data_IF_181617677093
#
_entry.id   IF_181617677093
#
_cell.length_a   1.000
_cell.length_b   1.000
_cell.length_c   1.000
_cell.angle_alpha   90.00
_cell.angle_beta   90.00
_cell.angle_gamma   90.00
#
_symmetry.space_group_name_H-M   'P 1'
#
loop_
_entity.id
_entity.type
_entity.pdbx_description
1 polymer ?
#
# COMPACT_ATOMS: atom_id res chain seq x y z
N UNK A 1 -59.83 -6.02 51.95
CA UNK A 1 -59.34 -4.65 53.15
C UNK A 1 -58.12 -3.71 52.32
N UNK A 2 -58.65 -3.08 51.88
CA UNK A 2 -57.82 -2.02 51.36
C UNK A 2 -56.79 -1.35 52.57
N UNK A 3 -55.34 -1.37 52.05
CA UNK A 3 -54.25 -0.20 52.88
C UNK A 3 -53.62 0.47 52.06
N UNK A 4 -54.00 1.07 51.59
CA UNK A 4 -53.11 2.44 50.99
C UNK A 4 -52.04 2.53 51.43
N UNK A 5 -50.90 2.53 51.13
CA UNK A 5 -49.44 3.70 51.86
C UNK A 5 -48.62 4.42 50.64
N UNK A 6 -49.11 5.08 50.71
CA UNK A 6 -48.18 6.13 50.13
C UNK A 6 -46.51 6.41 50.60
N UNK A 7 -45.69 6.72 49.90
CA UNK A 7 -44.10 7.05 50.55
C UNK A 7 -44.02 8.24 49.05
N UNK A 8 -43.73 9.39 49.73
CA UNK A 8 -43.70 10.54 49.09
C UNK A 8 -41.90 10.64 49.23
N UNK A 9 -41.08 10.55 48.60
CA UNK A 9 -39.77 11.25 48.37
C UNK A 9 -38.79 11.46 50.08
N UNK A 10 -37.59 10.96 49.52
CA UNK A 10 -36.42 11.60 49.82
C UNK A 10 -35.13 11.56 48.80
N UNK A 11 -35.10 12.49 47.77
CA UNK A 11 -34.38 12.77 47.21
C UNK A 11 -32.80 13.07 47.64
N UNK A 12 -31.81 12.45 48.38
CA UNK A 12 -30.44 13.06 48.30
C UNK A 12 -29.46 12.96 47.33
N UNK A 13 -29.35 13.93 47.10
CA UNK A 13 -28.49 14.09 46.03
C UNK A 13 -26.85 14.25 46.60
N UNK A 14 -25.82 12.87 46.32
CA UNK A 14 -25.05 12.28 47.12
C UNK A 14 -23.91 13.21 45.94
N UNK A 15 -23.46 14.33 45.69
CA UNK A 15 -22.14 15.00 45.35
C UNK A 15 -21.24 14.40 45.84
N UNK A 16 -20.73 13.51 45.39
CA UNK A 16 -19.82 13.11 45.26
C UNK A 16 -18.62 13.81 44.96
N UNK A 17 -17.61 14.65 45.07
CA UNK A 17 -16.93 15.86 44.79
C UNK A 17 -15.17 14.60 44.36
N UNK A 18 -16.14 13.66 43.15
CA UNK A 18 -14.06 13.63 42.84
C UNK A 18 -13.10 14.53 42.68
N UNK A 19 -12.43 14.81 43.23
CA UNK A 19 -10.77 15.18 42.88
C UNK A 19 -10.35 15.16 41.56
N UNK A 20 -10.48 15.38 40.66
CA UNK A 20 -9.75 15.48 38.83
C UNK A 20 -8.35 14.81 39.19
N UNK A 21 -8.26 13.62 38.63
CA UNK A 21 -6.94 13.30 39.53
C UNK A 21 -6.27 13.70 38.11
N UNK A 22 -5.12 14.60 38.70
CA UNK A 22 -4.14 15.48 38.17
C UNK A 22 -3.27 14.18 37.00
N UNK A 23 -3.15 14.65 35.52
CA UNK A 23 -2.02 13.79 35.27
C UNK A 23 -0.72 13.77 35.27
N UNK A 24 -0.78 12.86 35.91
CA UNK A 24 0.72 12.21 37.10
C UNK A 24 0.59 10.95 37.75
N UNK A 25 0.48 10.02 37.15
CA UNK A 25 0.53 8.88 37.51
C UNK A 25 2.04 8.29 37.05
N UNK A 26 3.02 7.57 38.10
CA UNK A 26 3.85 7.49 37.84
C UNK A 26 3.99 6.04 36.63
N UNK A 27 4.70 6.88 35.88
CA UNK A 27 4.33 6.05 34.40
C UNK A 27 4.11 7.45 33.17
N UNK A 28 4.24 8.59 33.38
CA UNK A 28 4.46 9.72 32.37
C UNK A 28 5.92 8.92 31.73
N UNK A 29 5.83 8.69 30.86
CA UNK A 29 6.70 8.13 29.78
C UNK A 29 7.41 9.48 29.70
N UNK A 30 8.74 9.93 30.19
CA UNK A 30 9.09 11.06 29.49
C UNK A 30 9.16 10.91 28.21
N UNK A 31 9.34 12.01 27.22
CA UNK A 31 9.38 11.81 26.00
C UNK A 31 10.56 11.73 25.58
N UNK A 32 11.05 10.94 25.77
CA UNK A 32 12.53 10.26 25.28
C UNK A 32 12.45 10.36 23.90
N UNK A 33 13.25 11.04 23.43
CA UNK A 33 13.63 11.41 21.98
C UNK A 33 13.39 10.47 20.77
N UNK A 34 13.13 9.10 21.34
CA UNK A 34 12.54 7.66 20.47
C UNK A 34 11.19 8.15 19.89
N UNK A 35 10.52 9.02 20.41
CA UNK A 35 9.09 9.11 19.94
C UNK A 35 9.14 10.40 18.87
N UNK A 36 10.17 11.25 19.00
CA UNK A 36 10.44 12.34 17.56
C UNK A 36 11.37 11.53 16.89
N UNK A 37 12.08 10.73 17.01
CA UNK A 37 12.65 9.89 15.95
C UNK A 37 11.91 9.24 15.34
N UNK A 38 11.29 8.09 15.09
CA UNK A 38 10.37 7.21 14.91
C UNK A 38 9.53 8.15 13.83
N UNK A 39 9.22 7.59 12.43
CA UNK A 39 8.73 7.47 11.53
C UNK A 39 7.23 7.39 11.33
N UNK A 40 5.95 7.75 12.24
CA UNK A 40 4.87 6.89 12.12
C UNK A 40 4.02 6.73 11.37
N UNK A 41 4.09 7.92 10.37
CA UNK A 41 3.06 7.61 9.40
C UNK A 41 3.87 8.05 8.00
N UNK A 42 3.08 7.42 6.89
CA UNK A 42 4.10 7.92 5.74
C UNK A 42 3.80 9.14 5.36
N UNK A 43 2.88 10.17 5.50
CA UNK A 43 2.75 11.40 5.50
C UNK A 43 4.29 12.01 6.09
N UNK A 44 4.61 11.70 6.88
CA UNK A 44 5.76 11.70 8.06
C UNK A 44 6.79 11.48 7.47
N UNK A 45 6.95 10.81 6.83
CA UNK A 45 8.20 9.78 5.74
C UNK A 45 8.22 11.07 4.62
N UNK A 46 6.91 11.39 4.10
CA UNK A 46 7.28 12.64 2.87
C UNK A 46 7.83 14.00 3.53
N UNK A 47 7.41 14.55 4.64
CA UNK A 47 7.96 15.58 5.36
C UNK A 47 9.53 15.48 5.05
N UNK A 48 9.57 14.25 6.20
CA UNK A 48 10.91 14.32 6.44
C UNK A 48 12.06 14.25 5.41
N UNK A 49 11.70 13.34 4.28
CA UNK A 49 12.68 12.83 2.92
C UNK A 49 12.75 14.51 2.34
N UNK A 50 11.48 15.54 2.39
CA UNK A 50 11.54 16.82 2.13
C UNK A 50 12.16 17.93 2.86
N UNK A 51 12.45 17.87 4.01
CA UNK A 51 12.77 18.49 4.78
C UNK A 51 11.85 19.89 5.69
N UNK A 52 10.67 19.29 5.33
CA UNK A 52 9.17 20.06 5.77
C UNK A 52 8.51 20.23 6.91
N UNK A 53 9.12 19.61 8.59
CA UNK A 53 8.82 19.08 9.65
C UNK A 53 10.43 19.72 10.32
N UNK A 54 9.90 19.70 11.89
CA UNK A 54 10.92 20.26 12.61
C UNK A 54 11.38 18.36 13.12
N UNK A 55 12.01 18.62 14.03
CA UNK A 55 12.71 17.33 14.56
C UNK A 55 12.25 16.49 15.14
N UNK A 56 11.15 17.30 16.38
CA UNK A 56 10.53 16.31 16.90
C UNK A 56 8.96 16.11 16.29
N UNK A 57 8.97 16.08 15.56
CA UNK A 57 7.88 16.12 14.39
C UNK A 57 6.37 17.04 14.62
N UNK A 58 6.77 18.05 15.62
CA UNK A 58 5.31 18.84 16.08
C UNK A 58 5.09 20.09 15.18
N UNK A 59 5.78 21.02 14.36
CA UNK A 59 5.34 21.72 13.25
C UNK A 59 5.87 21.49 12.23
N UNK A 60 5.37 21.48 11.26
CA UNK A 60 4.90 21.51 9.79
C UNK A 60 5.39 22.57 8.75
N UNK A 61 6.75 22.84 8.16
CA UNK A 61 7.23 23.67 7.36
C UNK A 61 6.55 23.80 6.41
N UNK A 62 6.12 25.32 5.39
CA UNK A 62 5.57 25.59 4.60
C UNK A 62 6.53 26.63 3.49
N UNK A 63 6.59 26.64 2.58
CA UNK A 63 6.91 27.55 1.31
C UNK A 63 6.78 28.82 2.46
N UNK A 64 8.11 29.65 2.85
CA UNK A 64 8.30 31.02 3.35
C UNK A 64 8.52 30.78 4.78
N UNK A 65 9.14 29.64 5.26
CA UNK A 65 9.31 29.42 6.81
C UNK A 65 10.88 29.59 6.31
N UNK A 66 11.65 29.85 7.48
CA UNK A 66 12.94 29.71 7.13
C UNK A 66 13.74 28.62 7.21
N UNK A 67 13.07 27.21 8.00
CA UNK A 67 13.23 26.03 7.62
C UNK A 67 13.11 25.37 6.85
N UNK A 68 12.16 25.61 6.03
CA UNK A 68 11.36 24.97 4.62
C UNK A 68 12.62 24.06 3.96
N UNK A 69 12.64 23.35 3.27
CA UNK A 69 13.30 22.31 3.25
C UNK A 69 15.10 22.51 3.18
N UNK A 70 15.70 22.98 4.65
CA UNK A 70 16.41 23.40 4.74
C UNK A 70 17.56 22.31 4.68
N UNK A 71 18.21 21.98 3.83
CA UNK A 71 20.20 21.17 3.89
C UNK A 71 20.27 20.15 4.65
N UNK A 72 20.82 21.05 5.83
CA UNK A 72 21.19 20.61 7.31
C UNK A 72 20.17 19.66 7.79
N UNK A 73 19.03 19.95 8.05
CA UNK A 73 17.58 19.32 8.37
C UNK A 73 17.13 17.74 7.56
N UNK A 74 17.56 18.03 6.03
CA UNK A 74 17.16 17.35 5.17
C UNK A 74 18.11 15.88 5.43
N UNK A 75 19.19 16.04 5.50
CA UNK A 75 20.85 15.32 5.93
C UNK A 75 20.58 14.63 7.02
N UNK A 76 20.01 16.00 8.13
CA UNK A 76 19.84 14.77 9.26
C UNK A 76 18.83 13.70 9.09
N UNK A 77 17.68 13.81 8.61
CA UNK A 77 16.37 13.41 8.39
C UNK A 77 16.75 12.25 7.58
N UNK A 78 17.18 12.48 6.39
CA UNK A 78 17.77 10.87 5.04
C UNK A 78 18.75 9.74 6.46
N UNK A 79 19.46 10.80 6.98
CA UNK A 79 20.14 9.24 7.55
C UNK A 79 19.15 8.50 8.70
N UNK A 80 18.18 9.07 9.12
CA UNK A 80 17.50 7.96 10.34
C UNK A 80 16.38 7.74 9.58
N UNK A 81 15.99 8.01 7.88
CA UNK A 81 14.95 7.13 7.01
C UNK A 81 15.32 5.94 6.64
N UNK A 82 16.71 5.65 6.75
CA UNK A 82 16.94 4.07 6.07
C UNK A 82 16.69 3.25 7.00
N UNK A 83 16.59 1.79 7.09
CA UNK A 83 16.50 1.07 7.36
C UNK A 83 18.39 0.27 8.09
N UNK A 84 18.48 0.77 9.63
CA UNK A 84 19.67 0.78 9.37
C UNK A 84 20.30 -0.51 10.74
N UNK A 85 18.94 -1.08 10.62
CA UNK A 85 19.41 -2.62 11.58
C UNK A 85 19.25 -3.81 10.70
N UNK A 86 18.40 -3.78 9.93
CA UNK A 86 18.13 -5.12 8.94
C UNK A 86 18.45 -4.82 7.33
N UNK A 87 18.98 -3.79 6.61
CA UNK A 87 18.83 -3.15 5.38
C UNK A 87 20.28 -4.31 4.94
N UNK A 88 20.43 -4.31 3.74
CA UNK A 88 21.75 -4.76 3.47
C UNK A 88 22.15 -3.63 2.40
N UNK A 89 21.44 -2.54 2.42
CA UNK A 89 21.99 -1.20 1.73
C UNK A 89 23.45 -0.96 2.10
N UNK A 90 24.56 -0.85 1.72
CA UNK A 90 25.82 -0.12 2.03
C UNK A 90 26.11 0.96 2.37
N UNK A 91 26.60 1.62 3.27
CA UNK A 91 26.76 2.93 3.77
C UNK A 91 27.23 4.02 2.32
N UNK A 92 27.88 3.42 1.65
CA UNK A 92 28.63 4.07 0.34
C UNK A 92 27.36 4.19 -0.67
N UNK A 93 26.65 3.08 -0.55
CA UNK A 93 25.83 3.39 -1.24
C UNK A 93 24.28 4.48 -0.92
N UNK A 94 23.67 4.10 0.42
CA UNK A 94 23.24 4.94 0.99
C UNK A 94 23.56 6.81 0.69
N UNK A 95 24.75 7.12 1.07
CA UNK A 95 25.73 8.14 1.21
C UNK A 95 25.12 9.18 -0.45
N UNK A 96 25.83 7.50 -1.69
CA UNK A 96 25.67 8.42 -2.93
C UNK A 96 23.83 8.52 -3.35
N UNK A 97 22.98 7.47 -2.60
CA UNK A 97 21.47 8.56 -2.83
C UNK A 97 21.32 9.65 -1.81
N UNK A 98 22.04 9.87 -0.93
CA UNK A 98 21.28 11.07 -0.22
C UNK A 98 22.04 12.15 -1.08
N UNK A 99 23.35 12.20 -1.25
CA UNK A 99 24.02 13.26 -1.82
C UNK A 99 23.21 13.78 -3.88
N UNK A 100 22.68 12.38 -4.05
CA UNK A 100 21.75 12.50 -4.97
C UNK A 100 20.43 13.35 -5.25
N UNK A 101 20.17 12.91 -3.65
CA UNK A 101 18.82 13.68 -3.52
C UNK A 101 19.05 15.44 -2.79
N UNK A 102 19.91 15.43 -2.38
CA UNK A 102 20.80 16.91 -1.92
C UNK A 102 21.37 17.34 -2.70
N UNK A 103 21.75 17.48 -4.22
CA UNK A 103 22.34 18.07 -5.36
C UNK A 103 21.94 19.56 -5.17
N UNK A 104 22.86 20.31 -4.63
CA UNK A 104 22.92 21.84 -4.55
C UNK A 104 22.17 22.62 -5.80
N UNK A 105 22.99 21.98 -7.32
CA UNK A 105 22.17 22.25 -8.47
C UNK A 105 20.57 21.75 -8.83
N UNK A 106 20.44 20.31 -8.29
CA UNK A 106 19.09 20.13 -8.58
C UNK A 106 18.17 18.94 -8.01
N UNK A 107 18.00 19.55 -6.39
CA UNK A 107 17.48 19.25 -5.29
C UNK A 107 15.98 18.18 -5.70
N UNK A 108 16.05 17.06 -5.33
CA UNK A 108 15.29 16.36 -5.50
C UNK A 108 13.73 16.24 -4.21
N UNK A 109 13.02 15.93 -4.25
CA UNK A 109 11.87 15.71 -3.54
C UNK A 109 10.82 14.93 -4.07
N UNK A 110 9.93 14.06 -2.96
CA UNK A 110 8.91 13.15 -3.00
C UNK A 110 7.63 14.32 -3.20
N UNK A 111 6.91 13.80 -4.00
CA UNK A 111 5.49 14.86 -4.21
C UNK A 111 4.84 13.49 -4.22
N UNK A 112 3.88 14.11 -2.94
CA UNK A 112 2.43 13.40 -2.54
C UNK A 112 1.88 13.08 -3.77
N UNK A 113 1.40 14.24 -3.92
CA UNK A 113 0.70 14.11 -5.46
C UNK A 113 0.39 13.93 -6.77
N UNK A 114 2.09 13.67 -6.57
CA UNK A 114 2.45 13.24 -8.09
C UNK A 114 2.73 11.39 -8.18
N UNK A 115 2.71 11.80 -9.62
CA UNK A 115 2.52 9.85 -10.01
C UNK A 115 4.05 8.93 -9.48
N UNK A 116 4.44 8.35 -9.82
CA UNK A 116 5.70 7.56 -9.92
C UNK A 116 5.99 6.92 -8.34
N UNK A 117 4.76 6.48 -7.26
CA UNK A 117 4.93 5.89 -6.54
C UNK A 117 3.56 5.31 -6.31
N UNK A 118 3.34 4.04 -5.29
CA UNK A 118 2.63 3.09 -5.42
C UNK A 118 2.48 1.84 -4.14
N UNK A 119 1.64 1.85 -3.49
CA UNK A 119 1.26 0.97 -2.55
C UNK A 119 0.89 -0.98 -3.12
N UNK A 120 2.13 -1.70 -2.61
CA UNK A 120 1.59 -3.27 -2.71
C UNK A 120 0.84 -3.42 -1.46
N UNK A 121 -0.25 -3.88 -1.08
CA UNK A 121 -0.80 -4.53 0.05
C UNK A 121 -1.45 -6.10 -0.40
N UNK A 122 -0.13 -6.39 0.78
CA UNK A 122 -0.87 -7.98 0.66
C UNK A 122 -2.09 -8.40 1.96
N UNK A 123 -2.86 -9.36 1.71
CA UNK A 123 -3.85 -9.66 2.35
C UNK A 123 -4.38 -11.27 2.18
N UNK A 124 -5.28 -10.94 3.26
CA UNK A 124 -5.72 -12.73 2.86
C UNK A 124 -7.00 -12.66 2.66
N UNK A 125 -7.59 -13.65 1.91
CA UNK A 125 -8.93 -13.79 1.63
C UNK A 125 -9.02 -15.11 1.90
N UNK A 126 -10.80 -15.58 2.16
CA UNK A 126 -11.42 -16.89 2.13
C UNK A 126 -12.33 -16.94 0.71
N UNK A 127 -11.48 -17.90 -0.49
CA UNK A 127 -11.92 -18.33 -1.33
C UNK A 127 -12.20 -19.66 -1.36
N UNK A 128 -13.34 -20.25 -1.71
CA UNK A 128 -13.96 -21.62 -2.31
C UNK A 128 -13.79 -22.52 -0.95
N UNK A 129 -13.46 -22.25 0.04
CA UNK A 129 -13.65 -23.12 0.99
C UNK A 129 -12.18 -22.74 1.99
N UNK A 130 -11.03 -22.10 1.16
CA UNK A 130 -9.62 -22.29 1.25
C UNK A 130 -9.34 -20.59 1.96
N UNK A 131 -8.16 -20.50 2.79
CA UNK A 131 -7.40 -19.59 2.77
C UNK A 131 -6.50 -19.02 1.65
N UNK A 132 -6.74 -18.25 1.16
CA UNK A 132 -5.60 -17.87 0.24
C UNK A 132 -5.01 -15.94 0.33
N UNK A 133 -3.88 -15.71 -0.41
CA UNK A 133 -3.13 -14.98 -0.36
C UNK A 133 -3.68 -13.90 -1.96
N UNK A 134 -4.00 -12.49 -1.57
CA UNK A 134 -4.17 -11.40 -2.82
C UNK A 134 -3.30 -10.44 -2.45
N UNK A 135 -2.93 -10.16 -3.17
CA UNK A 135 -1.77 -8.76 -3.16
C UNK A 135 -2.73 -8.13 -4.55
N UNK A 136 -2.69 -6.48 -3.64
CA UNK A 136 -3.53 -5.25 -4.56
C UNK A 136 -1.90 -4.62 -4.65
N UNK A 137 -1.54 -3.80 -5.69
CA UNK A 137 -1.50 -2.75 -6.13
C UNK A 137 -1.96 -1.79 -6.68
N UNK A 138 -1.96 -0.62 -5.71
CA UNK A 138 -2.49 0.68 -5.49
C UNK A 138 -1.45 1.60 -5.79
N UNK A 139 -2.84 2.67 -6.44
CA UNK A 139 -2.54 4.07 -6.78
C UNK A 139 -3.30 5.07 -5.81
N UNK A 140 -2.72 6.59 -5.74
CA UNK A 140 -3.34 7.67 -6.02
C UNK A 140 -3.91 8.00 -6.85
N UNK A 141 -5.08 8.75 -6.91
CA UNK A 141 -5.86 9.60 -8.43
C UNK A 141 -6.40 10.43 -7.40
N UNK A 142 -6.67 11.92 -8.25
CA UNK A 142 -7.21 12.67 -7.95
C UNK A 142 -9.26 12.16 -7.72
N UNK A 143 -9.34 13.14 -6.56
CA UNK A 143 -10.83 12.79 -6.48
C UNK A 143 -11.40 14.20 -6.01
N UNK A 144 -12.35 14.88 -6.37
CA UNK A 144 -12.69 15.83 -6.09
C UNK A 144 -11.58 16.99 -5.34
N UNK A 145 -11.58 17.35 -4.41
CA UNK A 145 -11.01 18.39 -3.62
C UNK A 145 -9.31 17.69 -3.12
N UNK A 146 -9.29 16.42 -3.33
CA UNK A 146 -8.36 15.32 -2.12
C UNK A 146 -7.80 14.42 -3.36
N UNK A 147 -6.95 13.30 -2.92
CA UNK A 147 -6.65 11.92 -3.29
C UNK A 147 -7.65 11.03 -2.81
N UNK A 148 -7.57 9.55 -3.30
CA UNK A 148 -8.28 8.36 -2.84
C UNK A 148 -7.09 7.74 -3.20
N UNK A 149 -7.24 6.58 -2.97
CA UNK A 149 -6.41 4.98 -3.07
C UNK A 149 -7.51 3.93 -4.30
N UNK A 150 -6.96 3.50 -4.99
CA UNK A 150 -7.77 3.13 -5.97
C UNK A 150 -6.94 1.11 -6.62
N UNK A 151 -7.36 0.30 -6.09
CA UNK A 151 -6.93 -0.98 -6.98
C UNK A 151 -6.42 -0.48 -8.36
N UNK A 152 -5.47 -0.94 -8.64
CA UNK A 152 -4.80 -0.64 -10.06
C UNK A 152 -4.62 -1.85 -10.64
N UNK A 153 -3.95 -3.25 -9.44
CA UNK A 153 -4.01 -4.35 -9.97
C UNK A 153 -4.25 -5.15 -9.03
N UNK A 154 -4.82 -6.55 -9.44
CA UNK A 154 -5.02 -7.55 -8.26
C UNK A 154 -4.02 -9.07 -8.41
N UNK A 155 -3.46 -9.36 -7.92
CA UNK A 155 -2.42 -10.35 -8.15
C UNK A 155 -3.08 -11.40 -7.09
N UNK A 156 -3.63 -12.23 -7.63
CA UNK A 156 -3.96 -13.67 -7.15
C UNK A 156 -3.48 -15.02 -7.93
N UNK A 157 -2.82 -15.57 -7.25
CA UNK A 157 -2.53 -16.96 -8.22
C UNK A 157 -3.81 -17.64 -8.62
N UNK A 158 -4.62 -18.29 -7.94
CA UNK A 158 -5.63 -19.24 -8.33
C UNK A 158 -6.29 -18.43 -9.75
N UNK A 159 -6.07 -17.30 -10.08
CA UNK A 159 -6.31 -16.91 -11.40
C UNK A 159 -5.43 -16.55 -12.34
N UNK A 160 -4.17 -16.91 -12.35
CA UNK A 160 -2.94 -16.59 -13.21
C UNK A 160 -3.19 -18.18 -14.58
N UNK A 161 -3.28 -18.93 -14.27
CA UNK A 161 -3.32 -20.17 -14.81
C UNK A 161 -5.22 -20.31 -15.21
N UNK A 162 -6.11 -19.91 -14.67
CA UNK A 162 -7.59 -19.90 -15.53
C UNK A 162 -7.62 -19.41 -16.66
N UNK A 163 -6.98 -18.68 -17.56
CA UNK A 163 -7.30 -18.55 -18.60
C UNK A 163 -6.32 -19.11 -19.64
N UNK A 164 -5.73 -19.81 -19.61
CA UNK A 164 -4.20 -19.98 -20.45
C UNK A 164 -4.83 -21.25 -21.12
N UNK A 165 -4.07 -20.60 -22.34
CA UNK A 165 -4.59 -21.29 -24.04
C UNK A 165 -4.34 -22.72 -23.82
N UNK A 166 -4.72 -23.57 -24.52
CA UNK A 166 -4.18 -24.76 -24.96
C UNK A 166 -2.99 -24.58 -26.37
N UNK A 167 -2.35 -25.11 -27.02
CA UNK A 167 -1.09 -25.28 -27.78
C UNK A 167 -1.19 -26.51 -28.28
N UNK A 168 -1.44 -26.01 -29.90
CA UNK A 168 -0.66 -27.58 -30.47
C UNK A 168 -2.01 -28.29 -30.65
N UNK A 169 -2.12 -29.39 -31.05
CA UNK A 169 -3.40 -30.12 -31.50
C UNK A 169 -4.37 -30.36 -30.22
N UNK A 170 -4.21 -30.07 -29.34
CA UNK A 170 -5.38 -29.63 -28.08
C UNK A 170 -6.07 -28.55 -28.08
N UNK A 171 -5.79 -26.85 -29.21
CA UNK A 171 -6.28 -26.29 -29.06
C UNK A 171 -7.85 -26.54 -30.04
N UNK A 172 -8.66 -25.94 -29.49
CA UNK A 172 -10.24 -26.31 -30.23
C UNK A 172 -10.53 -24.94 -30.86
N UNK A 173 -11.14 -25.03 -31.53
CA UNK A 173 -11.61 -24.14 -32.89
C UNK A 173 -12.97 -24.23 -33.51
N UNK A 174 -13.23 -22.83 -33.97
CA UNK A 174 -14.41 -22.75 -34.40
C UNK A 174 -14.40 -22.48 -36.00
N UNK A 175 -14.68 -23.63 -36.77
CA UNK A 175 -14.86 -23.74 -38.36
C UNK A 175 -14.93 -22.37 -38.97
N UNK A 176 -14.17 -21.48 -39.51
CA UNK A 176 -14.18 -20.11 -40.34
C UNK A 176 -15.78 -20.29 -40.91
N UNK A 177 -16.10 -21.44 -41.86
CA UNK A 177 -17.12 -21.39 -42.33
C UNK A 177 -18.87 -21.55 -41.41
N UNK A 178 -18.41 -22.10 -40.48
CA UNK A 178 -19.59 -21.87 -39.09
C UNK A 178 -20.85 -20.88 -38.94
N UNK A 179 -20.49 -19.81 -39.74
CA UNK A 179 -21.55 -18.72 -39.70
C UNK A 179 -22.34 -19.21 -40.72
N UNK A 180 -22.15 -20.53 -41.69
CA UNK A 180 -23.22 -21.10 -42.46
C UNK A 180 -23.91 -22.06 -41.83
N UNK A 181 -23.85 -22.66 -40.88
CA UNK A 181 -24.61 -23.09 -39.70
C UNK A 181 -24.92 -22.75 -38.69
N UNK A 182 -24.95 -21.35 -38.32
CA UNK A 182 -25.48 -20.08 -37.52
C UNK A 182 -25.04 -20.44 -35.88
N UNK A 183 -23.41 -21.32 -36.41
CA UNK A 183 -22.67 -21.53 -35.12
C UNK A 183 -23.04 -22.51 -34.47
N UNK A 184 -23.70 -23.30 -34.88
CA UNK A 184 -24.59 -24.54 -34.11
C UNK A 184 -23.47 -25.57 -32.88
N UNK A 185 -22.24 -25.27 -33.38
CA UNK A 185 -20.89 -25.82 -32.92
C UNK A 185 -20.56 -24.75 -31.76
N UNK A 186 -20.92 -23.60 -31.16
CA UNK A 186 -20.95 -23.18 -30.53
C UNK A 186 -21.12 -24.37 -29.01
N UNK A 187 -21.85 -24.83 -29.22
CA UNK A 187 -22.46 -26.10 -28.02
C UNK A 187 -20.97 -26.45 -27.73
N UNK A 188 -20.00 -27.19 -28.81
CA UNK A 188 -18.82 -28.13 -28.40
C UNK A 188 -18.22 -27.13 -27.66
N UNK A 189 -17.78 -25.79 -27.61
CA UNK A 189 -17.63 -25.05 -27.47
C UNK A 189 -17.71 -24.50 -26.05
N UNK A 190 -18.74 -24.22 -25.52
CA UNK A 190 -19.05 -24.18 -24.08
C UNK A 190 -19.95 -25.10 -23.61
N UNK A 191 -20.19 -26.22 -23.68
CA UNK A 191 -21.00 -27.66 -23.27
C UNK A 191 -20.01 -28.76 -22.91
N UNK A 192 -19.22 -28.84 -24.07
CA UNK A 192 -18.55 -29.76 -24.37
C UNK A 192 -16.92 -29.70 -24.02
N UNK A 193 -16.49 -28.76 -24.31
CA UNK A 193 -15.13 -28.42 -23.84
C UNK A 193 -14.81 -27.76 -22.58
N UNK A 194 -13.59 -27.98 -21.65
CA UNK A 194 -13.43 -27.63 -20.33
C UNK A 194 -12.33 -26.56 -20.86
N UNK A 195 -12.13 -25.65 -21.83
CA UNK A 195 -11.22 -24.88 -22.01
C UNK A 195 -11.86 -23.63 -23.14
N UNK A 196 -12.67 -23.10 -22.57
CA UNK A 196 -13.68 -22.04 -23.56
C UNK A 196 -12.67 -20.66 -23.62
N UNK A 197 -11.45 -20.52 -23.08
CA UNK A 197 -10.56 -19.57 -23.27
C UNK A 197 -9.89 -20.04 -25.18
N UNK A 198 -10.43 -21.36 -25.30
CA UNK A 198 -9.37 -21.60 -26.52
C UNK A 198 -10.15 -21.04 -27.51
N UNK A 199 -11.41 -19.77 -27.42
CA UNK A 199 -12.16 -19.60 -28.59
C UNK A 199 -12.21 -18.02 -28.58
N UNK A 200 -11.65 -17.68 -27.92
CA UNK A 200 -10.92 -15.83 -27.96
C UNK A 200 -9.70 -16.08 -28.44
N UNK A 201 -9.45 -14.43 -28.97
CA UNK A 201 -8.36 -13.60 -29.84
C UNK A 201 -7.01 -14.54 -29.25
N UNK A 202 -5.71 -14.59 -29.65
CA UNK A 202 -4.68 -14.76 -29.26
C UNK A 202 -3.99 -13.65 -28.66
N UNK A 203 -4.46 -12.50 -28.92
CA UNK A 203 -4.00 -11.49 -28.16
C UNK A 203 -5.09 -11.31 -27.15
N UNK A 204 -5.78 -11.99 -26.10
CA UNK A 204 -6.43 -11.93 -25.26
C UNK A 204 -5.80 -12.00 -23.96
N UNK A 205 -6.19 -11.16 -22.89
CA UNK A 205 -5.19 -11.03 -21.61
C UNK A 205 -7.06 -10.60 -20.85
N UNK A 206 -6.49 -11.42 -20.04
CA UNK A 206 -8.12 -11.51 -18.58
C UNK A 206 -7.93 -10.34 -17.79
N UNK A 207 -8.61 -8.95 -17.69
CA UNK A 207 -8.36 -8.06 -16.75
C UNK A 207 -9.01 -8.36 -15.36
N UNK A 208 -7.90 -9.11 -14.31
CA UNK A 208 -7.76 -9.99 -13.02
C UNK A 208 -8.57 -9.12 -11.78
N UNK A 209 -8.89 -7.58 -12.35
CA UNK A 209 -9.52 -6.87 -11.46
C UNK A 209 -11.18 -7.08 -11.77
N UNK A 210 -11.29 -7.17 -12.86
CA UNK A 210 -12.60 -7.41 -13.46
C UNK A 210 -13.57 -8.69 -12.80
N UNK A 211 -12.72 -9.83 -12.60
CA UNK A 211 -12.43 -11.29 -11.89
C UNK A 211 -12.70 -11.37 -10.71
N UNK A 212 -11.69 -10.32 -10.19
CA UNK A 212 -12.01 -10.36 -8.89
C UNK A 212 -13.31 -9.69 -8.32
N UNK A 213 -13.63 -8.77 -8.76
CA UNK A 213 -14.57 -7.91 -8.03
C UNK A 213 -15.97 -9.17 -8.54
N UNK A 214 -16.03 -9.74 -9.55
CA UNK A 214 -17.01 -10.83 -9.97
C UNK A 214 -16.92 -11.53 -9.24
N UNK A 215 -15.98 -12.27 -8.42
CA UNK A 215 -15.76 -13.57 -7.71
C UNK A 215 -16.18 -12.93 -6.17
N UNK A 216 -15.92 -11.10 -5.65
CA UNK A 216 -16.34 -10.51 -4.50
C UNK A 216 -17.70 -10.75 -4.30
N UNK A 217 -18.73 -9.92 -5.51
CA UNK A 217 -19.68 -9.76 -6.05
C UNK A 217 -20.57 -11.70 -5.86
N UNK A 218 -20.35 -12.31 -6.58
CA UNK A 218 -20.75 -13.56 -6.33
C UNK A 218 -21.15 -14.29 -5.06
N UNK A 219 -20.08 -13.53 -3.91
CA UNK A 219 -19.63 -13.67 -2.39
C UNK A 219 -18.58 -15.47 -2.63
N UNK A 220 -18.10 -15.51 -3.43
CA UNK A 220 -16.77 -16.68 -3.63
C UNK A 220 -15.71 -15.80 -3.07
N UNK A 221 -15.11 -14.79 -3.07
CA UNK A 221 -14.28 -14.41 -2.16
C UNK A 221 -14.78 -13.63 -1.27
N UNK A 222 -14.24 -13.51 0.08
CA UNK A 222 -14.66 -13.02 1.56
C UNK A 222 -13.39 -12.45 2.03
N UNK A 223 -13.11 -10.69 2.14
CA UNK A 223 -12.00 -10.57 3.09
C UNK A 223 -11.77 -10.99 4.27
N UNK A 224 -10.66 -11.42 5.09
CA UNK A 224 -9.80 -11.41 6.10
C UNK A 224 -9.52 -10.68 6.61
N UNK A 225 -8.27 -10.01 6.31
CA UNK A 225 -7.19 -9.04 6.94
C UNK A 225 -6.31 -8.48 5.72
N UNK A 226 -5.84 -7.54 6.07
CA UNK A 226 -3.99 -6.71 5.65
C UNK A 226 -2.84 -7.90 6.47
N UNK A 227 -2.39 -8.43 5.68
CA UNK A 227 -0.76 -9.19 6.14
C UNK A 227 0.37 -8.06 6.02
N UNK A 228 0.60 -7.15 5.10
CA UNK A 228 1.37 -6.06 4.41
C UNK A 228 0.97 -4.90 3.77
N UNK A 229 2.04 -3.83 3.79
CA UNK A 229 1.94 -2.86 3.36
C UNK A 229 3.45 -2.49 2.70
N UNK A 230 3.24 -2.27 1.80
CA UNK A 230 4.59 -1.49 1.58
C UNK A 230 4.41 -0.52 0.08
N UNK A 231 5.49 0.80 -0.23
CA UNK A 231 5.30 1.47 -0.96
C UNK A 231 6.61 1.20 -1.58
N UNK A 232 6.26 2.00 -3.37
CA UNK A 232 7.57 1.48 -4.01
C UNK A 232 7.76 2.87 -4.72
N UNK A 233 8.86 3.39 -4.82
CA UNK A 233 9.07 5.10 -5.63
C UNK A 233 10.01 5.01 -6.29
N UNK A 234 9.79 5.64 -7.48
CA UNK A 234 10.45 6.24 -8.77
C UNK A 234 10.38 7.49 -8.83
N UNK A 235 10.17 8.79 -7.65
CA UNK A 235 10.21 10.10 -8.35
C UNK A 235 11.63 10.44 -8.11
N UNK A 236 12.50 9.76 -7.70
CA UNK A 236 13.41 10.19 -7.70
C UNK A 236 14.64 9.36 -8.84
N UNK A 237 14.40 10.60 -9.78
CA UNK A 237 15.30 10.38 -10.95
C UNK A 237 16.52 9.17 -11.28
N UNK A 238 16.86 7.69 -11.53
CA UNK A 238 17.23 7.52 -11.77
C UNK A 238 17.83 6.14 -10.48
N UNK A 239 16.84 6.30 -9.78
CA UNK A 239 16.45 5.45 -8.43
C UNK A 239 15.40 5.17 -7.86
N UNK A 240 15.47 3.73 -7.68
CA UNK A 240 14.10 3.15 -6.62
C UNK A 240 14.38 2.70 -5.21
N UNK A 241 13.45 3.08 -5.05
CA UNK A 241 13.29 2.39 -2.98
C UNK A 241 12.08 1.87 -3.05
N UNK A 242 11.95 1.23 -1.75
CA UNK A 242 10.64 0.39 -1.12
C UNK A 242 10.80 1.55 0.20
N UNK A 243 9.97 1.31 0.61
CA UNK A 243 9.58 1.69 2.03
C UNK A 243 8.38 0.74 2.70
N UNK A 244 8.59 0.15 4.09
CA UNK A 244 8.46 -0.45 4.33
C UNK A 244 7.88 0.09 6.39
N UNK A 245 6.93 -0.73 6.72
CA UNK A 245 6.90 -0.51 8.06
C UNK A 245 7.46 -1.48 9.31
N UNK A 246 8.22 -0.85 10.08
CA UNK A 246 8.90 -1.51 10.91
C UNK A 246 8.56 -1.29 12.29
N UNK A 247 7.93 -2.79 12.80
CA UNK A 247 7.36 -2.33 14.22
C UNK A 247 8.38 -2.70 15.51
N UNK A 248 9.64 -2.18 15.93
CA UNK A 248 10.44 -2.75 16.74
C UNK A 248 11.12 -1.45 17.69
N UNK A 249 11.87 -1.68 18.95
CA UNK A 249 11.99 -0.79 19.89
C UNK A 249 13.26 -0.17 19.35
N UNK A 250 13.33 1.14 19.89
CA UNK A 250 14.77 2.13 19.51
C UNK A 250 14.26 3.21 18.48
N UNK A 251 15.51 3.91 18.33
CA UNK A 251 15.16 5.22 17.57
C UNK A 251 14.70 5.06 15.89
N UNK A 252 14.73 3.85 14.84
CA UNK A 252 14.82 3.56 13.53
C UNK A 252 13.68 2.66 13.65
N UNK A 253 12.50 2.86 13.53
CA UNK A 253 11.36 2.62 13.79
C UNK A 253 10.39 2.91 13.23
N UNK A 254 8.92 2.41 12.40
CA UNK A 254 7.89 2.94 11.33
C UNK A 254 8.28 2.79 9.89
N UNK A 255 8.05 4.17 9.15
CA UNK A 255 8.08 3.59 8.02
C UNK A 255 9.65 4.11 7.31
N UNK A 256 10.33 3.11 6.90
CA UNK A 256 12.25 3.55 6.84
C UNK A 256 12.06 2.84 5.17
N UNK A 257 13.47 3.48 4.19
CA UNK A 257 13.77 2.58 3.26
C UNK A 257 14.12 1.21 3.27
N UNK A 258 13.68 0.32 3.02
CA UNK A 258 14.05 -1.02 3.41
C UNK A 258 14.89 -1.58 2.06
N UNK A 259 14.59 -0.88 0.98
CA UNK A 259 15.39 -1.60 0.06
C UNK A 259 15.60 -0.39 -1.12
N UNK A 260 16.81 -0.25 -1.97
CA UNK A 260 17.53 0.68 -2.78
C UNK A 260 17.84 0.38 -4.18
N UNK A 261 17.74 0.84 -5.02
CA UNK A 261 18.60 0.00 -6.31
C UNK A 261 18.52 1.35 -7.56
N UNK A 262 20.06 1.65 -7.93
CA UNK A 262 20.03 2.92 -8.98
C UNK A 262 19.83 2.26 -10.38
N UNK A 263 18.84 2.53 -11.35
CA UNK A 263 18.55 2.37 -12.17
C UNK A 263 18.99 3.29 -13.78
N UNK A 264 19.32 1.73 -14.30
CA UNK A 264 19.97 2.47 -15.92
C UNK A 264 18.73 2.28 -16.64
N UNK A 265 18.83 2.45 -18.34
CA UNK A 265 17.89 2.82 -18.99
C UNK A 265 16.74 1.16 -19.20
N UNK A 266 15.62 0.90 -19.13
CA UNK A 266 14.96 0.28 -18.93
C UNK A 266 14.81 -0.55 -17.88
N UNK A 267 15.28 -0.34 -16.46
CA UNK A 267 15.07 -0.80 -15.07
C UNK A 267 13.85 -0.63 -14.97
N UNK A 268 13.12 0.82 -15.05
CA UNK A 268 12.08 1.27 -14.28
C UNK A 268 11.25 -0.11 -14.38
N UNK A 269 11.21 -0.15 -15.90
CA UNK A 269 10.02 -0.62 -16.77
C UNK A 269 10.01 -2.34 -16.38
N UNK A 270 11.21 -2.89 -15.65
CA UNK A 270 11.58 -4.27 -15.36
C UNK A 270 10.53 -4.41 -13.97
N UNK A 271 11.24 -3.37 -12.79
CA UNK A 271 10.97 -3.86 -11.70
C UNK A 271 9.32 -3.35 -11.70
N UNK A 272 8.90 -2.49 -12.44
CA UNK A 272 7.53 -2.40 -12.64
C UNK A 272 6.42 -3.87 -13.28
N UNK A 273 7.16 -4.37 -14.16
CA UNK A 273 6.85 -5.65 -14.85
C UNK A 273 6.85 -7.04 -13.77
N UNK A 274 7.94 -6.83 -12.98
CA UNK A 274 8.19 -7.81 -11.74
C UNK A 274 6.84 -7.28 -10.94
N UNK A 275 6.46 -5.86 -9.95
CA UNK A 275 5.77 -5.80 -9.21
C UNK A 275 4.34 -5.93 -9.51
N UNK A 276 4.31 -5.82 -10.71
CA UNK A 276 2.74 -6.43 -11.57
C UNK A 276 2.78 -7.68 -11.80
N UNK A 277 3.07 -8.26 -11.35
CA UNK A 277 3.46 -9.78 -11.73
C UNK A 277 2.84 -10.21 -13.31
N UNK A 278 3.49 -9.31 -14.26
CA UNK A 278 3.61 -9.78 -15.61
C UNK A 278 4.63 -10.02 -16.34
N UNK A 279 4.56 -11.54 -16.23
CA UNK A 279 5.98 -11.88 -16.89
C UNK A 279 5.60 -12.02 -18.37
#
# INVERSE_FOLDING_TARGET
MRKLLLICVFFGAVISIVSGQGLGGPGTIKDDGRFAASTKQLNQFFRRFNGEESVDGNTRFYPGDSLYRNLNLRKGFLQILFDNQTSSISPEFKNQFIQAVLSDTYPRYLIFAREGWLAEVDTEFFFKGKREKVTFIMKIQPQLLGYEWVIDQVIFDPFKNLFNKPVGDKKEFLHPLSHELGFMNLRRAFQDSNLPESFTSSSYKPDYLSVFLYEMKQNNLRFETVTGVKFHFFQIGGWYFEVNNFNRPGFNTGWLISNLVRLGPGDKETILKYIYDQD
#
